data_IF_597567636422
#
_entry.id   IF_597567636422
#
_cell.length_a   1.000
_cell.length_b   1.000
_cell.length_c   1.000
_cell.angle_alpha   90.00
_cell.angle_beta   90.00
_cell.angle_gamma   90.00
#
_symmetry.space_group_name_H-M   'P 1'
#
loop_
_entity.id
_entity.type
_entity.pdbx_description
1 polymer ?
#
# COMPACT_ATOMS: atom_id res chain seq x y z
N UNK A 1 60.23 -38.52 -7.02
CA UNK A 1 58.80 -39.23 -7.37
C UNK A 1 58.46 -40.19 -6.81
N UNK A 2 58.08 -39.99 -5.67
CA UNK A 2 57.74 -40.56 -4.60
C UNK A 2 56.68 -39.87 -3.84
N UNK A 3 56.23 -38.21 -4.12
CA UNK A 3 55.35 -37.71 -3.81
C UNK A 3 54.32 -37.37 -5.12
N UNK A 4 54.58 -37.40 -6.07
CA UNK A 4 54.08 -37.30 -7.23
C UNK A 4 52.85 -38.21 -7.49
N UNK A 5 52.73 -39.43 -6.83
CA UNK A 5 51.82 -40.27 -6.82
C UNK A 5 50.59 -40.05 -5.89
N UNK A 6 51.45 -39.24 -4.84
CA UNK A 6 50.46 -39.03 -3.60
C UNK A 6 49.52 -37.55 -3.96
N UNK A 7 50.20 -36.84 -4.97
CA UNK A 7 49.23 -35.64 -5.00
C UNK A 7 48.27 -35.73 -5.95
N UNK A 8 48.44 -37.08 -7.13
CA UNK A 8 47.18 -37.12 -7.69
C UNK A 8 46.46 -38.26 -6.89
N UNK A 9 46.49 -38.91 -6.27
CA UNK A 9 45.76 -39.34 -5.38
C UNK A 9 44.80 -38.54 -4.63
N UNK A 10 45.46 -37.62 -4.30
CA UNK A 10 44.55 -36.35 -3.46
C UNK A 10 43.38 -35.46 -4.25
N UNK A 11 43.61 -35.36 -5.60
CA UNK A 11 42.87 -34.73 -6.45
C UNK A 11 41.56 -35.35 -7.06
N UNK A 12 41.35 -36.86 -7.01
CA UNK A 12 40.69 -38.03 -7.16
C UNK A 12 39.15 -38.36 -6.35
N UNK A 13 39.61 -37.48 -5.05
CA UNK A 13 38.33 -37.28 -4.10
C UNK A 13 37.93 -36.11 -4.24
N UNK A 14 36.77 -35.84 -5.38
CA UNK A 14 36.17 -34.71 -5.64
C UNK A 14 35.20 -34.20 -4.27
N UNK A 15 35.13 -34.02 -3.74
CA UNK A 15 33.96 -33.63 -2.47
C UNK A 15 32.80 -33.56 -2.90
N UNK A 16 31.98 -34.94 -2.78
CA UNK A 16 30.70 -34.91 -3.64
C UNK A 16 29.79 -34.32 -2.18
N UNK A 17 29.34 -33.27 -2.02
CA UNK A 17 28.74 -32.44 -1.50
C UNK A 17 26.80 -33.40 -1.80
N UNK A 18 26.10 -34.22 -0.52
CA UNK A 18 24.85 -34.46 -0.74
C UNK A 18 24.23 -33.29 -1.47
N UNK A 19 23.78 -33.58 -2.47
CA UNK A 19 22.50 -32.57 -2.90
C UNK A 19 21.69 -32.94 -1.97
N UNK A 20 21.28 -31.94 -1.36
CA UNK A 20 19.76 -32.26 -0.68
C UNK A 20 18.52 -31.91 -1.48
N UNK A 21 18.24 -33.35 -2.01
CA UNK A 21 17.23 -33.37 -2.77
C UNK A 21 15.54 -33.09 -2.41
N UNK A 22 15.22 -31.88 -2.33
CA UNK A 22 13.66 -31.34 -1.04
C UNK A 22 12.96 -32.06 -2.30
N UNK A 23 11.71 -32.41 -2.00
CA UNK A 23 10.65 -33.24 -3.10
C UNK A 23 10.06 -31.76 -3.44
N UNK A 24 10.20 -31.99 -4.76
CA UNK A 24 9.28 -31.00 -5.56
C UNK A 24 7.87 -31.70 -5.18
N UNK A 25 7.42 -30.37 -4.61
CA UNK A 25 5.89 -30.66 -4.16
C UNK A 25 5.17 -30.22 -5.43
N UNK A 26 4.52 -31.60 -6.28
CA UNK A 26 3.81 -31.15 -7.39
C UNK A 26 2.08 -30.92 -6.65
N UNK A 27 2.27 -29.64 -7.21
CA UNK A 27 0.88 -28.91 -7.00
C UNK A 27 -0.24 -29.32 -8.12
N UNK A 28 0.09 -30.10 -9.04
CA UNK A 28 -0.72 -30.80 -10.38
C UNK A 28 -0.23 -29.57 -11.11
N UNK A 29 -1.25 -30.16 -12.13
CA UNK A 29 -1.74 -29.15 -13.40
C UNK A 29 -2.60 -28.22 -13.17
N UNK A 30 -2.45 -26.82 -13.00
CA UNK A 30 -3.25 -26.02 -12.21
C UNK A 30 -3.85 -25.50 -14.16
N UNK A 31 -4.80 -25.63 -14.01
CA UNK A 31 -5.36 -24.87 -15.96
C UNK A 31 -4.56 -23.71 -15.98
N UNK A 32 -3.68 -23.22 -17.02
CA UNK A 32 -2.94 -22.31 -17.69
C UNK A 32 -3.17 -20.92 -17.35
N UNK A 33 -5.02 -20.87 -17.13
CA UNK A 33 -5.14 -19.40 -16.93
C UNK A 33 -6.00 -19.07 -15.85
N UNK A 34 -5.87 -18.58 -14.87
CA UNK A 34 -7.48 -18.62 -13.42
C UNK A 34 -8.02 -17.28 -14.14
N UNK A 35 -9.70 -17.36 -13.85
CA UNK A 35 -10.14 -16.65 -13.64
C UNK A 35 -10.28 -15.72 -12.87
N UNK A 36 -9.57 -14.18 -12.96
CA UNK A 36 -9.39 -13.68 -12.28
C UNK A 36 -10.33 -11.74 -12.40
N UNK A 37 -11.73 -12.42 -12.89
CA UNK A 37 -13.13 -10.98 -12.80
C UNK A 37 -12.96 -10.45 -11.52
N UNK A 38 -12.77 -11.31 -10.18
CA UNK A 38 -13.15 -10.82 -9.14
C UNK A 38 -12.32 -10.10 -8.36
N UNK A 39 -10.48 -9.57 -9.55
CA UNK A 39 -9.65 -9.09 -9.59
C UNK A 39 -10.16 -7.61 -9.05
N UNK A 40 -10.39 -7.01 -10.08
CA UNK A 40 -10.85 -5.69 -10.34
C UNK A 40 -11.64 -5.22 -9.38
N UNK A 41 -12.79 -6.34 -8.30
CA UNK A 41 -13.39 -5.62 -7.45
C UNK A 41 -12.98 -6.08 -5.95
N UNK A 42 -11.79 -6.03 -6.01
CA UNK A 42 -10.98 -6.58 -4.85
C UNK A 42 -9.69 -5.01 -4.94
N UNK A 43 -8.92 -5.10 -3.65
CA UNK A 43 -7.68 -3.81 -3.59
C UNK A 43 -8.27 -3.11 -2.93
N UNK A 44 -6.96 -2.37 -2.20
CA UNK A 44 -7.02 -0.86 -1.40
C UNK A 44 -7.74 -0.24 -2.74
N UNK A 45 -8.69 0.86 -2.42
CA UNK A 45 -9.10 2.13 -3.39
C UNK A 45 -7.79 2.55 -3.73
N UNK A 46 -7.62 3.17 -4.76
CA UNK A 46 -6.81 3.83 -5.63
C UNK A 46 -7.32 5.47 -4.74
N UNK A 47 -6.16 5.72 -3.92
CA UNK A 47 -6.13 7.43 -3.79
C UNK A 47 -6.95 8.18 -4.87
N UNK A 48 -8.25 8.73 -4.47
CA UNK A 48 -8.48 9.97 -5.12
C UNK A 48 -7.04 10.76 -6.08
N UNK A 49 -7.41 10.71 -7.61
CA UNK A 49 -6.54 11.77 -7.80
C UNK A 49 -6.79 13.41 -7.28
N UNK A 50 -4.94 13.40 -6.85
CA UNK A 50 -5.31 14.20 -6.17
C UNK A 50 -5.42 15.82 -5.57
N UNK A 51 -7.15 15.67 -5.50
CA UNK A 51 -8.00 16.86 -5.72
C UNK A 51 -7.57 17.37 -3.75
N UNK A 52 -7.18 18.58 -3.52
CA UNK A 52 -7.27 18.71 -2.38
C UNK A 52 -7.79 19.79 -1.79
N UNK A 53 -9.13 19.70 -1.37
CA UNK A 53 -9.84 21.04 -1.00
C UNK A 53 -9.62 21.16 0.86
N UNK A 54 -8.51 22.65 0.61
CA UNK A 54 -8.06 23.66 1.13
C UNK A 54 -9.18 23.98 2.42
N UNK A 55 -9.46 23.26 3.64
CA UNK A 55 -10.46 24.24 4.44
C UNK A 55 -10.75 25.44 4.64
N UNK A 56 -9.39 25.88 4.47
CA UNK A 56 -9.06 27.71 4.73
C UNK A 56 -9.85 28.48 3.34
N UNK A 57 -10.07 28.15 2.59
CA UNK A 57 -10.51 28.35 1.42
C UNK A 57 -11.80 28.40 1.61
N UNK A 58 -12.60 27.56 2.49
CA UNK A 58 -14.14 27.77 3.05
C UNK A 58 -13.66 28.55 4.67
N UNK A 59 -12.98 29.23 4.69
CA UNK A 59 -13.32 30.21 6.05
C UNK A 59 -12.51 29.38 7.42
N UNK A 60 -11.88 28.34 7.44
CA UNK A 60 -11.48 27.98 8.62
C UNK A 60 -10.29 28.80 9.08
N UNK A 61 -10.37 29.19 10.24
CA UNK A 61 -9.32 29.98 10.74
C UNK A 61 -8.79 28.96 12.15
N UNK A 62 -7.41 29.10 12.67
CA UNK A 62 -6.88 28.61 13.82
C UNK A 62 -7.29 29.68 14.78
N UNK A 63 -8.60 29.65 15.40
CA UNK A 63 -9.05 30.55 16.14
C UNK A 63 -10.11 29.33 16.87
N UNK A 64 -10.31 29.35 17.97
CA UNK A 64 -10.65 28.40 19.41
C UNK A 64 -11.81 29.58 20.00
N UNK A 65 -12.41 30.24 19.78
CA UNK A 65 -13.48 31.30 19.95
C UNK A 65 -14.77 31.20 18.71
N UNK A 66 -14.45 30.50 18.18
CA UNK A 66 -15.30 30.16 17.03
C UNK A 66 -15.68 28.50 16.72
N UNK A 67 -16.82 28.17 16.17
CA UNK A 67 -16.93 27.13 15.75
C UNK A 67 -16.87 26.94 14.45
N UNK A 68 -15.25 25.73 14.40
CA UNK A 68 -14.38 25.48 12.73
C UNK A 68 -15.65 24.84 12.20
N UNK A 69 -16.89 23.82 12.68
CA UNK A 69 -17.35 22.91 12.17
C UNK A 69 -18.14 23.56 10.80
N UNK A 70 -18.65 24.37 10.85
CA UNK A 70 -19.16 24.66 9.33
C UNK A 70 -18.29 24.98 7.82
N UNK A 71 -17.36 25.47 8.17
CA UNK A 71 -16.06 26.06 7.32
C UNK A 71 -15.66 24.69 6.72
N UNK A 72 -15.39 23.65 7.72
CA UNK A 72 -14.71 22.05 7.68
C UNK A 72 -15.91 21.34 6.53
N UNK A 73 -17.23 21.53 7.12
CA UNK A 73 -18.02 20.98 6.62
C UNK A 73 -18.57 21.01 5.22
N UNK A 74 -18.32 22.58 4.21
CA UNK A 74 -18.45 23.39 3.68
C UNK A 74 -17.69 22.30 2.68
N UNK A 75 -16.16 22.49 2.91
CA UNK A 75 -15.17 21.85 2.54
C UNK A 75 -14.95 20.05 2.19
N UNK A 76 -16.14 19.31 3.15
CA UNK A 76 -16.38 18.40 2.62
C UNK A 76 -17.16 18.39 1.89
N UNK A 77 -18.48 18.85 1.92
CA UNK A 77 -19.21 19.23 0.92
C UNK A 77 -19.14 19.41 -0.46
N UNK A 78 -18.05 20.43 -0.80
CA UNK A 78 -17.69 20.86 -2.12
C UNK A 78 -16.64 19.26 -2.44
N UNK A 79 -16.13 19.13 -1.64
CA UNK A 79 -15.30 17.90 -2.26
C UNK A 79 -15.98 16.59 -2.40
N UNK A 80 -16.96 16.64 -2.22
CA UNK A 80 -17.83 15.60 -2.83
C UNK A 80 -18.86 15.89 -3.44
N UNK A 81 -19.12 17.34 -4.04
CA UNK A 81 -19.82 17.40 -4.79
C UNK A 81 -18.83 17.08 -6.37
N UNK A 82 -17.27 17.15 -6.22
CA UNK A 82 -16.44 17.45 -7.37
C UNK A 82 -15.92 15.54 -7.33
N UNK A 83 -17.05 14.53 -6.72
CA UNK A 83 -16.82 13.64 -7.16
C UNK A 83 -15.54 12.89 -5.99
N UNK A 84 -15.40 13.58 -4.89
CA UNK A 84 -14.55 12.81 -3.82
C UNK A 84 -13.29 13.77 -3.68
N UNK A 85 -11.96 13.54 -3.16
CA UNK A 85 -11.48 13.86 -2.82
C UNK A 85 -10.34 13.64 -1.49
N UNK A 86 -9.65 14.54 -0.99
CA UNK A 86 -8.84 14.64 0.30
C UNK A 86 -9.10 16.52 0.58
N UNK A 87 -10.23 16.41 1.81
CA UNK A 87 -10.14 17.68 2.68
C UNK A 87 -8.93 18.11 3.71
N UNK A 88 -8.01 19.24 3.20
CA UNK A 88 -6.84 19.52 3.98
C UNK A 88 -7.27 20.57 4.73
N UNK A 89 -7.01 20.05 6.11
CA UNK A 89 -6.86 21.23 7.30
C UNK A 89 -5.55 21.57 7.81
N UNK A 90 -5.18 22.65 7.36
CA UNK A 90 -3.70 23.34 8.24
C UNK A 90 -3.51 22.81 9.71
N UNK A 91 -2.34 22.55 10.33
CA UNK A 91 -1.85 23.10 11.55
C UNK A 91 -2.65 24.18 12.21
N UNK A 92 -3.34 23.61 13.50
CA UNK A 92 -3.92 24.78 14.35
C UNK A 92 -4.97 24.04 15.56
N UNK A 93 -5.68 24.59 16.39
CA UNK A 93 -6.44 24.76 17.28
C UNK A 93 -7.60 25.06 16.64
N UNK A 94 -8.72 23.85 16.43
CA UNK A 94 -10.14 24.33 15.85
C UNK A 94 -11.38 24.12 17.11
N UNK A 95 -12.07 24.56 17.30
CA UNK A 95 -13.20 24.13 18.04
C UNK A 95 -14.47 23.40 17.58
N UNK A 96 -14.55 22.58 17.08
CA UNK A 96 -15.33 21.29 16.10
C UNK A 96 -16.55 20.26 17.11
N UNK A 97 -17.68 20.73 16.69
CA UNK A 97 -18.62 19.65 16.89
C UNK A 97 -18.57 18.17 15.73
N UNK A 98 -19.60 17.85 15.85
CA UNK A 98 -19.89 16.35 14.72
C UNK A 98 -19.33 16.73 13.36
N UNK A 99 -18.84 16.50 12.67
CA UNK A 99 -18.65 16.18 11.28
C UNK A 99 -19.23 14.90 10.47
N UNK A 100 -19.85 15.62 8.74
CA UNK A 100 -20.45 14.21 8.43
C UNK A 100 -20.18 13.96 7.22
N UNK A 101 -19.03 12.72 7.47
CA UNK A 101 -18.14 12.25 5.87
C UNK A 101 -19.14 12.05 4.68
N UNK A 102 -18.95 12.28 3.86
CA UNK A 102 -19.62 11.89 2.60
C UNK A 102 -18.88 11.03 1.44
N UNK A 103 -19.95 10.19 0.84
CA UNK A 103 -19.06 9.10 -0.01
C UNK A 103 -18.14 9.97 -1.37
N UNK A 104 -17.13 9.50 -1.44
CA UNK A 104 -16.27 10.03 -2.41
C UNK A 104 -16.64 9.85 -3.75
#
# INVERSE_FOLDING_TARGET
>A
MKYLLSIVLLALIGFTTPKKTIPAYDWGSVSAEPDLSWADQVGAQRTPENTEWDAGKFGLRNDTSVFSTPAIQAAIDACHQQGGGTVVVAPGYYKIGALFIKSG
#
